data_IF_560551606747
#
_entry.id   IF_560551606747
#
_cell.length_a   1.000
_cell.length_b   1.000
_cell.length_c   1.000
_cell.angle_alpha   90.00
_cell.angle_beta   90.00
_cell.angle_gamma   90.00
#
_symmetry.space_group_name_H-M   'P 1'
#
loop_
_entity.id
_entity.type
_entity.pdbx_description
1 polymer ?
#
# COMPACT_ATOMS: atom_id res chain seq x y z
N UNK A 1 15.72 -14.21 2.68
CA UNK A 1 15.60 -13.02 2.45
C UNK A 1 16.91 -12.27 2.22
N UNK A 2 17.42 -11.68 1.22
CA UNK A 2 18.46 -10.48 1.08
C UNK A 2 17.58 -9.05 2.01
N UNK A 3 18.67 -8.45 2.70
CA UNK A 3 18.16 -7.16 3.03
C UNK A 3 18.93 -5.99 2.37
N UNK A 4 18.52 -4.64 2.76
CA UNK A 4 19.30 -3.25 1.77
C UNK A 4 18.56 -2.17 2.80
N UNK A 5 19.54 -1.63 2.94
CA UNK A 5 19.14 -0.51 3.65
C UNK A 5 18.53 0.76 2.49
N UNK A 6 17.51 1.07 3.30
CA UNK A 6 16.79 2.14 2.33
C UNK A 6 16.92 3.09 2.11
N UNK A 7 17.93 3.95 1.52
CA UNK A 7 18.55 5.32 1.49
C UNK A 7 19.59 5.54 2.90
N UNK A 8 18.88 6.84 3.07
CA UNK A 8 19.26 7.03 4.28
C UNK A 8 18.92 7.33 5.10
N UNK A 9 17.17 6.16 5.18
CA UNK A 9 16.76 6.18 6.73
C UNK A 9 17.61 5.36 7.35
N UNK A 10 18.49 4.49 7.12
CA UNK A 10 19.40 3.68 8.14
C UNK A 10 18.13 2.57 8.55
N UNK A 11 17.16 2.35 7.25
CA UNK A 11 16.12 1.00 8.10
C UNK A 11 16.41 -0.47 7.05
N UNK A 12 16.74 -1.03 7.70
CA UNK A 12 16.63 -2.42 7.18
C UNK A 12 15.65 -3.04 6.64
N UNK A 13 15.61 -3.24 5.13
CA UNK A 13 14.05 -3.52 4.21
C UNK A 13 14.44 -5.22 3.35
N UNK A 14 13.61 -6.03 2.83
CA UNK A 14 14.03 -6.34 1.77
C UNK A 14 14.01 -6.31 0.76
N UNK A 15 14.85 -6.55 -0.22
CA UNK A 15 15.52 -5.82 -1.28
C UNK A 15 14.70 -5.89 -2.33
N UNK A 16 13.60 -7.01 -2.31
CA UNK A 16 12.34 -6.88 -2.93
C UNK A 16 11.68 -6.93 -2.29
N UNK A 17 10.32 -6.07 -2.89
CA UNK A 17 9.44 -5.61 -2.25
C UNK A 17 7.82 -6.26 -2.64
N UNK A 18 6.85 -6.14 -1.97
CA UNK A 18 5.44 -6.31 -2.48
C UNK A 18 4.66 -4.79 -2.99
N UNK A 19 4.45 -5.11 -4.00
CA UNK A 19 3.18 -3.70 -4.58
C UNK A 19 1.73 -4.40 -4.36
N UNK A 20 1.04 -3.30 -4.08
CA UNK A 20 -0.15 -3.86 -3.44
C UNK A 20 -1.38 -3.32 -4.29
N UNK A 21 -1.04 -2.61 -5.88
CA UNK A 21 -1.92 -2.46 -6.46
C UNK A 21 -3.37 -2.83 -6.66
N UNK A 22 -2.86 -4.10 -6.81
CA UNK A 22 -4.10 -5.41 -7.05
C UNK A 22 -5.00 -5.72 -6.57
N UNK A 23 -4.40 -5.20 -4.91
CA UNK A 23 -5.36 -5.24 -4.04
C UNK A 23 -6.59 -3.95 -3.51
N UNK A 24 -6.40 -2.75 -4.54
CA UNK A 24 -7.58 -2.31 -4.71
C UNK A 24 -8.49 -2.71 -5.83
N UNK A 25 -8.76 -3.67 -6.35
CA UNK A 25 -9.47 -4.41 -7.25
C UNK A 25 -9.42 -3.13 -8.27
N UNK A 26 -10.74 -3.21 -9.26
CA UNK A 26 -11.20 -2.99 -10.14
C UNK A 26 -11.77 -1.50 -10.15
N UNK A 27 -11.13 -0.23 -10.71
CA UNK A 27 -11.22 0.99 -10.73
C UNK A 27 -11.27 2.08 -12.20
N UNK A 28 -11.82 2.66 -12.08
CA UNK A 28 -11.72 3.85 -12.94
C UNK A 28 -11.40 5.21 -13.00
N UNK A 29 -10.77 6.05 -13.20
CA UNK A 29 -10.39 7.43 -13.54
C UNK A 29 -11.65 7.79 -15.13
N UNK A 30 -13.05 8.35 -14.74
CA UNK A 30 -13.59 8.76 -16.13
C UNK A 30 -13.78 7.55 -16.63
N UNK A 31 -13.42 7.77 -18.27
CA UNK A 31 -13.82 6.30 -18.80
C UNK A 31 -12.34 5.23 -18.66
N UNK A 32 -11.47 5.56 -18.08
CA UNK A 32 -10.10 4.76 -17.89
C UNK A 32 -10.47 4.02 -17.11
N UNK A 33 -9.69 2.53 -17.64
CA UNK A 33 -9.61 1.53 -16.19
C UNK A 33 -8.32 1.62 -16.00
N UNK A 34 -8.25 2.11 -14.50
CA UNK A 34 -6.94 1.95 -13.72
C UNK A 34 -6.92 1.01 -12.37
N UNK A 35 -7.88 -0.11 -12.27
CA UNK A 35 -7.81 -1.56 -11.72
C UNK A 35 -7.57 -2.58 -11.67
N UNK A 36 -7.46 -3.69 -11.10
CA UNK A 36 -7.23 -4.76 -11.56
C UNK A 36 -8.90 -5.93 -10.95
N UNK A 37 -9.19 -6.58 -12.48
CA UNK A 37 -10.23 -7.23 -12.57
C UNK A 37 -10.48 -8.26 -11.54
N UNK A 38 -11.30 -9.42 -11.02
CA UNK A 38 -11.37 -10.21 -10.70
C UNK A 38 -10.07 -10.78 -9.14
N UNK A 39 -10.13 -9.63 -8.51
CA UNK A 39 -8.58 -9.93 -7.93
C UNK A 39 -10.41 -10.06 -6.31
N UNK A 40 -9.88 -10.98 -5.48
CA UNK A 40 -10.24 -11.35 -4.15
C UNK A 40 -9.50 -10.82 -3.02
N UNK A 41 -10.16 -10.64 -2.05
CA UNK A 41 -9.49 -9.95 -0.95
C UNK A 41 -8.69 -11.08 -0.26
N UNK A 42 -9.14 -12.29 -0.55
CA UNK A 42 -8.59 -13.94 0.46
C UNK A 42 -7.34 -14.27 -0.58
N UNK A 43 -6.97 -13.56 -1.76
CA UNK A 43 -5.89 -13.67 -2.53
C UNK A 43 -5.12 -13.05 -1.92
N UNK A 44 -5.54 -11.78 -1.88
CA UNK A 44 -4.55 -10.35 -1.53
C UNK A 44 -4.13 -10.77 0.33
N UNK A 45 -4.59 -11.38 0.78
CA UNK A 45 -4.40 -11.86 2.60
C UNK A 45 -3.34 -13.11 2.30
N UNK A 46 -3.61 -14.01 1.69
CA UNK A 46 -2.65 -15.73 1.26
C UNK A 46 -1.72 -14.60 0.77
N UNK A 47 -1.47 -13.55 0.18
CA UNK A 47 -0.05 -13.23 -0.59
C UNK A 47 0.41 -12.38 0.57
N UNK A 48 -0.29 -11.28 1.32
CA UNK A 48 0.62 -10.95 2.68
C UNK A 48 0.97 -12.08 3.52
N UNK A 49 0.50 -12.93 3.95
CA UNK A 49 0.92 -13.83 4.83
C UNK A 49 2.45 -14.76 4.34
N UNK A 50 2.09 -15.49 2.65
CA UNK A 50 3.22 -15.89 1.88
C UNK A 50 4.65 -14.99 1.93
N UNK A 51 4.20 -14.06 1.92
CA UNK A 51 5.19 -13.01 1.54
C UNK A 51 6.10 -12.52 2.93
N UNK A 52 5.17 -12.08 4.23
CA UNK A 52 6.56 -12.37 5.14
C UNK A 52 7.17 -13.88 5.81
N UNK A 53 6.60 -14.91 5.60
CA UNK A 53 6.55 -16.34 5.74
C UNK A 53 8.26 -16.30 4.62
N UNK A 54 8.30 -16.06 3.44
CA UNK A 54 9.31 -15.94 2.48
C UNK A 54 10.41 -14.66 2.57
N UNK A 55 9.77 -13.39 3.85
CA UNK A 55 10.70 -12.63 4.31
C UNK A 55 10.98 -11.00 3.44
N UNK A 56 9.64 -11.37 2.31
CA UNK A 56 9.11 -10.38 2.11
C UNK A 56 8.38 -9.33 2.90
N UNK A 57 9.18 -8.24 3.85
CA UNK A 57 8.56 -7.50 5.05
C UNK A 57 8.60 -5.86 4.17
N UNK A 58 9.31 -5.44 3.07
CA UNK A 58 8.85 -4.32 2.81
C UNK A 58 7.84 -4.44 1.90
N UNK A 59 6.55 -3.70 2.01
CA UNK A 59 5.51 -3.71 1.62
C UNK A 59 4.95 -2.13 1.23
N UNK A 60 4.64 -2.29 -0.56
CA UNK A 60 4.14 -0.60 -0.81
C UNK A 60 2.60 -0.89 -1.38
N UNK A 61 2.01 0.51 -0.82
CA UNK A 61 0.02 0.41 -1.29
C UNK A 61 0.26 2.09 -1.38
N UNK A 62 -0.67 2.67 -1.19
CA UNK A 62 -1.54 4.08 -1.62
C UNK A 62 -2.86 4.32 -1.04
N UNK A 63 -3.20 5.36 -0.95
CA UNK A 63 -4.55 5.98 -1.05
C UNK A 63 -5.44 5.82 -2.03
N UNK A 64 -4.94 5.84 -3.10
CA UNK A 64 -5.76 5.85 -4.46
C UNK A 64 -5.70 4.39 -5.12
N UNK A 65 -4.88 3.24 -4.47
CA UNK A 65 -5.74 2.27 -4.73
C UNK A 65 -6.87 1.60 -4.55
N UNK A 66 -7.87 0.98 -4.78
CA UNK A 66 -9.41 1.02 -4.96
C UNK A 66 -9.75 2.13 -3.34
N UNK A 67 -9.52 3.42 -3.70
CA UNK A 67 -10.32 4.32 -2.37
C UNK A 67 -9.58 4.18 -1.04
N UNK A 68 -8.72 3.60 -1.15
CA UNK A 68 -8.20 3.23 0.79
C UNK A 68 -8.46 1.63 0.81
N UNK A 69 -8.92 0.80 -0.23
CA UNK A 69 -9.29 -0.81 -0.07
C UNK A 69 -8.44 -1.38 -0.05
N UNK A 70 -6.74 -1.00 -0.49
CA UNK A 70 -5.92 -1.64 -0.69
C UNK A 70 -5.41 -1.51 1.24
N UNK A 71 -5.32 -0.58 1.39
CA UNK A 71 -4.53 -0.08 2.69
C UNK A 71 -5.44 -0.75 4.03
N UNK A 72 -6.74 -1.10 3.42
CA UNK A 72 -7.77 -1.38 4.83
C UNK A 72 -7.33 -3.55 4.50
N UNK A 73 -7.29 -3.77 3.17
CA UNK A 73 -6.84 -5.25 3.26
C UNK A 73 -5.60 -5.12 3.71
N UNK A 74 -4.28 -5.04 3.79
CA UNK A 74 -2.97 -4.89 4.62
C UNK A 74 -3.46 -4.59 6.68
N UNK A 75 -4.31 -3.64 6.44
CA UNK A 75 -4.49 -3.82 8.10
C UNK A 75 -5.21 -4.49 8.98
N UNK A 76 -6.14 -5.69 7.96
CA UNK A 76 -7.17 -6.52 8.00
C UNK A 76 -6.18 -7.67 9.09
N UNK A 77 -5.03 -7.76 8.36
CA UNK A 77 -3.85 -8.68 9.09
C UNK A 77 -2.76 -8.52 10.30
N UNK A 78 -2.93 -7.66 10.88
CA UNK A 78 -2.58 -7.35 12.15
C UNK A 78 -2.23 -8.16 13.53
N UNK A 79 -3.93 -8.82 13.56
CA UNK A 79 -4.26 -9.72 14.75
C UNK A 79 -3.12 -11.26 14.04
N UNK A 80 -2.92 -11.12 12.95
CA UNK A 80 -2.02 -12.64 12.08
C UNK A 80 -1.22 -12.29 12.22
N UNK A 81 -0.10 -11.25 11.91
CA UNK A 81 0.92 -10.88 11.23
C UNK A 81 2.11 -9.76 12.64
N UNK A 82 2.82 -9.96 13.21
CA UNK A 82 3.74 -8.80 13.81
C UNK A 82 3.69 -7.69 13.30
N UNK A 83 2.92 -6.78 12.95
CA UNK A 83 3.41 -5.48 12.69
C UNK A 83 4.35 -4.85 12.58
N UNK A 84 5.02 -5.04 13.55
CA UNK A 84 6.49 -4.30 13.89
C UNK A 84 7.87 -5.27 13.09
N UNK A 85 7.24 -6.26 12.33
CA UNK A 85 8.19 -6.83 11.32
C UNK A 85 8.23 -6.32 9.90
N UNK A 86 7.24 -5.36 9.59
CA UNK A 86 7.02 -5.00 8.27
C UNK A 86 7.17 -3.95 7.89
N UNK A 87 8.08 -3.27 7.05
CA UNK A 87 8.45 -1.61 6.88
C UNK A 87 7.01 -1.97 6.05
N UNK A 88 6.36 -0.86 6.02
CA UNK A 88 4.78 -0.42 5.49
C UNK A 88 4.94 1.08 4.82
N UNK A 89 5.17 1.39 3.32
CA UNK A 89 4.87 2.32 2.62
C UNK A 89 3.50 2.76 1.90
N UNK A 90 3.20 3.78 2.58
CA UNK A 90 1.86 4.35 1.76
C UNK A 90 2.50 5.99 1.19
N UNK A 91 1.34 6.19 0.02
CA UNK A 91 1.30 7.21 -0.57
C UNK A 91 0.11 8.09 -0.57
N UNK A 92 0.29 9.39 -0.51
CA UNK A 92 -1.05 10.24 -0.42
C UNK A 92 -0.93 11.13 -1.49
N UNK A 93 -1.58 12.22 -1.82
CA UNK A 93 -1.33 13.72 -2.70
C UNK A 93 -2.09 13.42 -4.30
N UNK A 94 -2.46 12.26 -4.55
CA UNK A 94 -3.07 12.18 -5.79
C UNK A 94 -4.55 13.04 -5.99
N UNK A 95 -5.03 12.67 -5.29
CA UNK A 95 -6.60 13.95 -5.03
C UNK A 95 -6.07 15.34 -4.61
N UNK A 96 -6.58 16.44 -5.51
CA UNK A 96 -6.78 17.58 -4.91
C UNK A 96 -7.94 18.06 -3.96
N UNK A 97 -8.75 17.41 -3.49
CA UNK A 97 -9.73 17.80 -2.51
C UNK A 97 -10.42 18.86 -3.37
N UNK A 98 -10.54 20.01 -2.61
CA UNK A 98 -11.32 21.16 -2.42
C UNK A 98 -10.26 22.11 -3.57
N UNK A 99 -9.00 21.99 -3.30
CA UNK A 99 -7.90 22.83 -3.84
C UNK A 99 -7.20 22.87 -5.34
N UNK A 100 -6.91 23.95 -5.76
CA UNK A 100 -6.59 24.11 -6.68
C UNK A 100 -4.63 22.90 -7.47
N UNK A 101 -4.29 22.88 -6.31
CA UNK A 101 -2.88 21.91 -6.46
C UNK A 101 -3.41 20.60 -5.59
N UNK A 102 -2.58 19.49 -6.38
CA UNK A 102 -2.53 18.32 -5.93
C UNK A 102 -1.95 18.13 -3.99
N UNK A 103 -0.84 19.15 -3.81
CA UNK A 103 -0.40 18.89 -2.66
C UNK A 103 -0.29 20.14 -1.49
N UNK A 104 -1.94 20.79 -1.39
CA UNK A 104 -2.16 21.53 -0.49
C UNK A 104 -2.06 20.73 1.38
N UNK A 105 -1.07 21.52 2.10
CA UNK A 105 -0.77 20.98 3.19
C UNK A 105 -2.10 20.44 4.34
N UNK A 106 -3.05 21.37 4.20
CA UNK A 106 -3.88 21.07 4.98
C UNK A 106 -4.91 19.59 4.35
N UNK A 107 -4.99 19.51 2.89
CA UNK A 107 -5.52 18.26 2.41
C UNK A 107 -4.64 16.92 2.49
N UNK A 108 -3.36 17.16 2.18
CA UNK A 108 -2.46 16.16 2.55
C UNK A 108 -2.29 15.71 4.47
N UNK A 109 -2.56 16.42 5.17
CA UNK A 109 -2.76 15.97 6.59
C UNK A 109 -4.14 15.02 6.59
N UNK A 110 -4.89 15.75 5.89
CA UNK A 110 -6.11 15.17 6.20
C UNK A 110 -6.34 13.04 5.80
N UNK A 111 -5.80 13.63 4.22
CA UNK A 111 -4.77 12.02 3.49
C UNK A 111 -4.38 10.80 4.68
N UNK A 112 -3.83 11.65 5.79
CA UNK A 112 -2.61 10.86 6.32
C UNK A 112 -3.25 10.85 7.84
N UNK A 113 -4.39 10.79 7.89
CA UNK A 113 -4.92 10.69 9.03
C UNK A 113 -5.85 9.67 9.31
#
# INVERSE_FOLDING_TARGET
MRNIVLGNTNVSVSAVSLGAWAYGGPQKLGPMHTGWSNQRDDDSINTLVRCNDIGIRHWDTADVYGDGKSEKIIGSIWDKLPRSNIFLATKTGYDPGEHEHHYHPDHMRKQME
#
